data_IF_891849867094
#
_entry.id   IF_891849867094
#
_cell.length_a   1.000
_cell.length_b   1.000
_cell.length_c   1.000
_cell.angle_alpha   90.00
_cell.angle_beta   90.00
_cell.angle_gamma   90.00
#
_symmetry.space_group_name_H-M   'P 1'
#
loop_
_entity.id
_entity.type
_entity.pdbx_description
1 polymer ?
#
# COMPACT_ATOMS: atom_id res chain seq x y z
N UNK A 1 -7.88 -14.30 -11.20
CA UNK A 1 -7.29 -14.44 -10.12
C UNK A 1 -6.06 -14.17 -10.70
N UNK A 2 -5.12 -13.54 -10.55
CA UNK A 2 -3.36 -13.64 -11.00
C UNK A 2 -2.77 -12.78 -9.67
N UNK A 3 -1.59 -13.22 -9.85
CA UNK A 3 -0.90 -12.74 -8.39
C UNK A 3 -0.07 -11.56 -9.25
N UNK A 4 0.50 -10.61 -8.55
CA UNK A 4 1.65 -9.18 -8.87
C UNK A 4 2.65 -9.76 -8.44
N UNK A 5 3.91 -9.59 -9.18
CA UNK A 5 5.41 -9.88 -8.92
C UNK A 5 6.14 -8.68 -8.91
N UNK A 6 5.49 -7.18 -9.57
CA UNK A 6 6.98 -6.53 -9.79
C UNK A 6 7.42 -6.05 -8.62
N UNK A 7 6.59 -5.90 -7.54
CA UNK A 7 7.33 -5.27 -6.44
C UNK A 7 8.32 -6.26 -5.90
N UNK A 8 8.59 -7.21 -6.48
CA UNK A 8 9.57 -8.15 -5.44
C UNK A 8 10.75 -8.12 -6.09
N UNK A 9 11.61 -6.86 -6.18
CA UNK A 9 12.75 -6.83 -6.46
C UNK A 9 14.15 -7.07 -5.34
N UNK A 10 13.74 -7.15 -3.93
CA UNK A 10 14.73 -7.52 -3.17
C UNK A 10 14.24 -8.28 -2.39
N UNK A 11 14.66 -9.25 -1.29
CA UNK A 11 14.29 -10.13 -0.68
C UNK A 11 13.36 -9.73 0.49
N UNK A 12 13.09 -8.54 0.34
CA UNK A 12 12.42 -8.03 1.63
C UNK A 12 10.91 -8.30 1.35
N UNK A 13 10.74 -8.05 0.25
CA UNK A 13 9.08 -8.34 -0.22
C UNK A 13 8.27 -10.25 -0.47
N UNK A 14 9.73 -10.87 -0.46
CA UNK A 14 9.82 -12.06 -0.59
C UNK A 14 8.32 -12.93 -0.12
N UNK A 15 8.05 -12.26 1.08
CA UNK A 15 6.93 -13.01 2.18
C UNK A 15 5.83 -12.31 1.64
N UNK A 16 5.49 -11.25 1.12
CA UNK A 16 3.86 -11.11 0.79
C UNK A 16 3.51 -12.00 -0.52
N UNK A 17 2.15 -12.13 -0.39
CA UNK A 17 1.44 -12.39 -1.98
C UNK A 17 0.22 -11.64 -2.22
N UNK A 18 0.55 -10.65 -3.02
CA UNK A 18 -0.34 -9.62 -3.63
C UNK A 18 -1.21 -10.33 -4.80
N UNK A 19 -2.60 -10.82 -4.86
CA UNK A 19 -3.11 -11.25 -5.93
C UNK A 19 -4.34 -10.52 -6.25
N UNK A 20 -4.75 -9.98 -7.33
CA UNK A 20 -5.84 -9.84 -8.04
C UNK A 20 -6.86 -10.46 -7.92
N UNK A 21 -7.98 -10.26 -7.55
CA UNK A 21 -9.45 -10.86 -7.07
C UNK A 21 -10.29 -10.53 -7.95
N UNK A 22 -10.15 -9.75 -9.09
CA UNK A 22 -11.62 -9.61 -9.73
C UNK A 22 -11.14 -9.33 -11.19
N UNK A 23 -12.22 -9.49 -12.40
CA UNK A 23 -12.18 -8.82 -13.59
C UNK A 23 -11.88 -7.29 -13.65
N UNK A 24 -11.17 -6.91 -15.04
CA UNK A 24 -11.21 -5.83 -15.33
C UNK A 24 -12.91 -5.08 -15.40
N UNK A 25 -12.91 -4.18 -14.75
CA UNK A 25 -14.16 -3.32 -14.66
C UNK A 25 -13.97 -1.99 -14.94
N UNK A 26 -14.51 -1.20 -14.08
CA UNK A 26 -14.73 0.42 -14.93
C UNK A 26 -13.76 0.89 -15.32
N UNK A 27 -13.32 1.39 -16.67
CA UNK A 27 -11.66 2.02 -17.43
C UNK A 27 -11.34 1.02 -17.75
N UNK A 28 -11.75 -0.67 -17.68
CA UNK A 28 -10.85 -1.21 -17.90
C UNK A 28 -9.68 -1.92 -16.89
N UNK A 29 -10.18 -1.48 -15.53
CA UNK A 29 -8.92 -2.23 -14.75
C UNK A 29 -9.50 -3.25 -13.72
N UNK A 30 -8.45 -3.87 -12.97
CA UNK A 30 -9.11 -4.23 -12.18
C UNK A 30 -9.19 -3.01 -10.58
N UNK A 31 -10.24 -3.64 -10.19
CA UNK A 31 -10.52 -2.95 -8.60
C UNK A 31 -10.38 -3.80 -6.90
N UNK A 32 -10.02 -5.09 -6.99
CA UNK A 32 -10.28 -6.06 -5.85
C UNK A 32 -8.81 -6.59 -5.57
N UNK A 33 -8.19 -6.56 -4.94
CA UNK A 33 -6.92 -6.69 -4.73
C UNK A 33 -6.94 -7.44 -3.31
N UNK A 34 -5.81 -8.17 -2.83
CA UNK A 34 -5.50 -8.72 -1.35
C UNK A 34 -3.96 -9.06 -1.41
N UNK A 35 -3.78 -8.93 0.13
CA UNK A 35 -2.14 -8.74 0.68
C UNK A 35 -2.38 -9.34 1.36
N UNK A 36 -1.47 -10.71 1.22
CA UNK A 36 -1.78 -11.72 2.42
C UNK A 36 -0.12 -11.87 2.52
N UNK A 37 0.43 -12.28 3.83
CA UNK A 37 1.31 -13.03 4.49
C UNK A 37 1.27 -13.26 5.62
N UNK A 38 2.60 -14.17 6.08
CA UNK A 38 2.50 -15.50 6.93
C UNK A 38 3.60 -14.64 7.99
N UNK A 39 2.18 -14.40 9.75
CA UNK A 39 3.32 -14.10 10.67
C UNK A 39 4.06 -15.12 11.03
N UNK A 40 5.23 -15.13 11.30
CA UNK A 40 6.07 -16.36 11.33
C UNK A 40 6.45 -16.34 12.78
N UNK A 41 5.82 -15.18 13.51
CA UNK A 41 5.97 -15.44 15.05
C UNK A 41 4.56 -16.05 15.59
N UNK A 42 3.27 -16.33 15.18
CA UNK A 42 2.25 -16.84 15.84
C UNK A 42 1.60 -17.76 14.52
N UNK A 43 2.40 -18.30 13.27
CA UNK A 43 1.96 -18.89 12.27
C UNK A 43 0.59 -18.34 11.52
N UNK A 44 0.27 -17.27 11.95
CA UNK A 44 -1.21 -16.76 11.08
C UNK A 44 -1.26 -16.16 9.97
N UNK A 45 -1.57 -15.80 8.89
CA UNK A 45 -1.67 -15.48 7.46
C UNK A 45 -2.94 -14.14 7.58
N UNK A 46 -2.40 -13.32 8.17
CA UNK A 46 -3.72 -12.01 8.08
C UNK A 46 -3.61 -11.81 6.36
N UNK A 47 -4.53 -11.20 5.88
CA UNK A 47 -4.93 -10.75 4.86
C UNK A 47 -5.08 -9.24 4.91
N UNK A 48 -4.64 -7.96 3.68
CA UNK A 48 -5.31 -6.91 3.89
C UNK A 48 -6.00 -6.58 2.58
N UNK A 49 -6.94 -6.54 2.60
CA UNK A 49 -8.08 -6.10 1.40
C UNK A 49 -8.15 -4.93 0.92
N UNK A 50 -8.17 -4.62 -0.28
CA UNK A 50 -8.32 -3.04 -1.26
C UNK A 50 -8.82 -3.11 -2.10
N UNK A 51 -10.55 -2.53 -2.01
CA UNK A 51 -10.83 -2.43 -2.90
C UNK A 51 -10.83 -1.24 -3.56
N UNK A 52 -10.78 -0.86 -4.90
CA UNK A 52 -10.68 0.36 -5.28
C UNK A 52 -12.15 0.72 -5.78
N UNK A 53 -12.63 2.45 -5.80
CA UNK A 53 -13.58 2.94 -6.34
C UNK A 53 -13.39 2.15 -7.60
N UNK A 54 -15.01 1.62 -8.10
CA UNK A 54 -15.10 1.20 -9.26
C UNK A 54 -16.86 1.62 -9.93
N UNK A 55 -16.61 2.40 -10.90
CA UNK A 55 -17.77 3.45 -11.42
C UNK A 55 -18.05 4.87 -10.91
N UNK A 56 -18.25 6.00 -11.55
CA UNK A 56 -18.20 7.02 -11.42
C UNK A 56 -18.67 7.48 -9.92
N UNK A 57 -18.24 8.29 -8.78
CA UNK A 57 -19.04 8.58 -7.73
C UNK A 57 -20.29 9.34 -7.89
N UNK A 58 -20.99 9.81 -8.99
CA UNK A 58 -21.84 10.53 -9.28
C UNK A 58 -23.04 9.54 -9.31
N UNK A 59 -22.50 8.36 -10.14
CA UNK A 59 -23.53 7.22 -10.87
C UNK A 59 -23.93 6.51 -8.92
N UNK A 60 -22.38 5.57 -8.82
CA UNK A 60 -22.54 4.41 -8.03
C UNK A 60 -22.31 4.70 -6.60
N UNK A 61 -21.95 5.95 -5.91
CA UNK A 61 -21.22 6.56 -4.88
C UNK A 61 -20.36 6.32 -4.88
N UNK A 62 -19.83 6.02 -3.38
CA UNK A 62 -18.52 5.96 -2.90
C UNK A 62 -18.18 4.31 -2.48
N UNK A 63 -17.69 3.43 -3.46
CA UNK A 63 -18.12 2.26 -2.87
C UNK A 63 -16.46 1.74 -2.76
N UNK A 64 -15.42 2.50 -2.72
CA UNK A 64 -14.16 2.02 -2.55
C UNK A 64 -13.45 3.40 -2.49
N UNK A 65 -12.12 2.60 -2.41
CA UNK A 65 -10.76 3.75 -2.13
C UNK A 65 -10.48 4.23 -3.56
N UNK A 66 -9.45 6.06 -3.29
CA UNK A 66 -8.58 5.65 -4.24
C UNK A 66 -7.11 5.44 -4.23
N UNK A 67 -6.59 6.07 -5.63
CA UNK A 67 -4.92 5.89 -5.14
C UNK A 67 -4.54 7.19 -4.85
N UNK A 68 -5.33 8.24 -4.34
CA UNK A 68 -4.85 9.00 -3.33
C UNK A 68 -4.81 9.13 -2.10
N UNK A 69 -5.77 8.35 -1.84
CA UNK A 69 -5.92 7.85 -0.41
C UNK A 69 -4.92 6.81 -0.12
N UNK A 70 -4.70 5.97 -0.51
CA UNK A 70 -3.55 5.13 -0.49
C UNK A 70 -1.81 5.98 -0.31
N UNK A 71 -1.59 6.94 -1.32
CA UNK A 71 -0.75 7.85 -1.58
C UNK A 71 -0.62 8.15 0.07
N UNK A 72 -1.63 8.89 0.18
CA UNK A 72 -1.84 9.27 1.53
C UNK A 72 -1.14 8.72 3.00
N UNK A 73 -1.86 7.57 3.02
CA UNK A 73 -0.92 6.52 3.70
C UNK A 73 0.77 6.30 4.19
N UNK A 74 0.77 6.30 2.39
CA UNK A 74 2.03 6.28 2.48
C UNK A 74 3.11 7.17 2.95
N UNK A 75 2.06 8.57 2.20
CA UNK A 75 3.19 10.03 2.78
C UNK A 75 3.59 9.41 4.11
N UNK A 76 2.13 9.59 4.68
CA UNK A 76 1.89 9.83 6.42
C UNK A 76 3.08 9.04 6.70
N UNK A 77 2.96 7.65 6.79
CA UNK A 77 4.14 6.74 7.26
C UNK A 77 5.43 7.16 6.62
N UNK A 78 5.98 7.34 5.69
CA UNK A 78 7.23 8.06 5.43
C UNK A 78 7.44 9.01 5.95
N UNK A 79 6.88 10.27 6.14
CA UNK A 79 7.02 11.31 7.08
C UNK A 79 7.07 11.42 8.55
N UNK A 80 6.33 9.91 8.83
CA UNK A 80 6.52 9.92 10.64
C UNK A 80 8.00 9.07 10.74
N UNK A 81 8.75 8.23 9.60
CA UNK A 81 10.10 7.81 9.26
C UNK A 81 10.74 8.62 10.08
N UNK A 82 10.61 9.82 8.88
CA UNK A 82 11.48 11.32 8.81
C UNK A 82 11.59 11.86 10.85
N UNK A 83 10.78 11.88 11.13
CA UNK A 83 10.09 12.38 12.38
C UNK A 83 10.97 11.88 13.63
N UNK A 84 11.10 10.40 13.03
CA UNK A 84 11.41 8.95 14.35
C UNK A 84 12.92 9.35 14.70
N UNK A 85 12.78 8.48 15.49
CA UNK A 85 14.44 7.83 15.54
C UNK A 85 15.20 7.89 14.35
N UNK A 86 14.53 7.02 13.04
CA UNK A 86 14.89 6.87 11.99
C UNK A 86 15.43 7.91 11.07
N UNK A 87 15.21 8.43 11.41
CA UNK A 87 15.58 10.01 10.14
C UNK A 87 17.07 10.37 10.29
N UNK A 88 17.65 9.70 11.34
CA UNK A 88 19.09 9.76 11.56
C UNK A 88 20.16 9.20 10.37
N UNK A 89 19.32 8.01 9.95
CA UNK A 89 20.29 7.53 9.35
C UNK A 89 20.53 7.70 7.92
N UNK A 90 20.15 8.53 7.38
CA UNK A 90 20.45 9.24 5.87
C UNK A 90 21.08 10.35 6.22
N UNK A 91 21.96 10.43 5.47
CA UNK A 91 22.27 12.11 5.41
C UNK A 91 21.33 13.01 5.08
N UNK A 92 20.41 12.91 3.90
CA UNK A 92 20.15 13.38 3.63
C UNK A 92 19.37 14.28 4.46
N UNK A 93 18.89 13.92 5.89
CA UNK A 93 18.03 14.32 6.69
C UNK A 93 19.10 15.52 7.62
N UNK A 94 20.40 15.91 7.01
CA UNK A 94 21.10 16.52 8.07
C UNK A 94 20.58 18.41 7.44
N UNK A 95 19.79 18.39 6.43
CA UNK A 95 19.09 19.74 6.45
C UNK A 95 18.05 19.84 6.61
N UNK A 96 17.51 18.83 7.18
CA UNK A 96 15.81 18.97 7.55
C UNK A 96 15.90 19.59 9.09
N UNK A 97 15.35 20.70 9.26
CA UNK A 97 15.43 21.27 10.86
C UNK A 97 14.63 20.30 11.52
N UNK A 98 14.45 20.11 12.76
CA UNK A 98 13.67 19.29 13.39
C UNK A 98 12.02 19.84 13.40
N UNK A 99 12.48 20.88 13.50
CA UNK A 99 9.95 21.22 13.33
C UNK A 99 9.61 21.15 12.12
N UNK A 100 10.11 20.97 10.86
CA UNK A 100 9.73 20.78 9.43
C UNK A 100 8.82 19.89 8.94
N UNK A 101 8.24 18.89 9.99
CA UNK A 101 7.44 18.47 9.44
C UNK A 101 6.23 18.12 10.29
#
# INVERSE_FOLDING_TARGET
MRELTSYKVNGVNDGLTVTVKDEPGSGGANHQYSIRWKNERDQTEPHCFIGFQNGPIREVGTNGVTHEALLAILIDRLEGFQRGKFACDAPCRTEVPPGTH
#
